data_IF_479460355296
#
_entry.id   IF_479460355296
#
_cell.length_a   1.000
_cell.length_b   1.000
_cell.length_c   1.000
_cell.angle_alpha   90.00
_cell.angle_beta   90.00
_cell.angle_gamma   90.00
#
_symmetry.space_group_name_H-M   'P 1'
#
loop_
_entity.id
_entity.type
_entity.pdbx_description
1 polymer ?
#
# COMPACT_ATOMS: atom_id res chain seq x y z
N UNK A 1 13.21 25.77 0.81
CA UNK A 1 13.58 25.03 2.49
C UNK A 1 13.79 23.53 1.64
N UNK A 2 15.15 23.34 2.09
CA UNK A 2 15.71 21.82 1.41
C UNK A 2 14.26 20.71 2.50
N UNK A 3 13.56 19.95 1.88
CA UNK A 3 13.38 18.25 2.34
C UNK A 3 14.80 17.61 2.39
N UNK A 4 13.94 16.46 4.10
CA UNK A 4 14.79 15.95 4.20
C UNK A 4 15.03 14.51 3.00
N UNK A 5 15.81 13.61 3.54
CA UNK A 5 16.06 12.36 2.82
C UNK A 5 15.41 11.43 3.42
N UNK A 6 14.77 10.59 3.55
CA UNK A 6 13.67 9.52 4.24
C UNK A 6 14.49 8.17 3.68
N UNK A 7 15.04 7.14 4.41
CA UNK A 7 14.80 5.77 4.55
C UNK A 7 14.07 5.16 5.47
N UNK A 8 13.07 4.28 4.21
CA UNK A 8 12.02 3.07 4.83
C UNK A 8 12.61 1.51 5.16
N UNK A 9 12.27 1.19 5.84
CA UNK A 9 12.79 -0.21 6.13
C UNK A 9 11.20 -1.22 6.13
N UNK A 10 11.14 -1.74 4.83
CA UNK A 10 9.69 -2.54 4.63
C UNK A 10 9.02 -1.88 3.79
N UNK A 11 9.22 -2.97 2.85
CA UNK A 11 7.75 -2.10 2.14
C UNK A 11 6.33 -2.95 1.67
N UNK A 12 5.84 -3.26 2.97
CA UNK A 12 4.34 -3.53 3.54
C UNK A 12 3.99 -2.07 3.43
N UNK A 13 2.61 -2.46 3.31
CA UNK A 13 1.30 -1.33 3.66
C UNK A 13 1.77 0.27 4.01
N UNK A 14 2.26 -0.06 5.22
CA UNK A 14 2.87 1.04 6.36
C UNK A 14 4.07 2.25 5.78
N UNK A 15 5.17 1.14 5.21
CA UNK A 15 6.26 1.74 4.41
C UNK A 15 5.90 2.00 3.17
N UNK A 16 4.97 1.28 2.13
CA UNK A 16 4.12 1.98 1.11
C UNK A 16 4.00 3.44 0.90
N UNK A 17 3.03 3.97 2.08
CA UNK A 17 1.91 4.34 2.46
C UNK A 17 2.78 5.72 2.67
N UNK A 18 3.81 5.55 3.92
CA UNK A 18 4.69 6.88 4.02
C UNK A 18 5.65 7.00 2.91
N UNK A 19 5.71 6.30 2.08
CA UNK A 19 7.14 6.57 1.32
C UNK A 19 6.04 7.72 -0.04
N UNK A 20 5.08 7.07 -0.76
CA UNK A 20 4.28 7.70 -1.12
C UNK A 20 3.28 9.18 -1.11
N UNK A 21 3.86 9.41 0.41
CA UNK A 21 3.30 10.29 1.20
C UNK A 21 4.34 11.47 1.17
N UNK A 22 5.21 10.99 1.49
CA UNK A 22 6.80 11.67 1.40
C UNK A 22 6.67 11.99 0.63
N UNK A 23 6.98 11.26 -0.57
CA UNK A 23 7.38 11.65 -1.91
C UNK A 23 6.50 12.66 -2.63
N UNK A 24 5.32 12.15 -2.40
CA UNK A 24 4.08 13.84 -3.17
C UNK A 24 4.73 14.94 -2.29
N UNK A 25 4.97 15.01 -1.07
CA UNK A 25 5.65 16.08 -0.58
C UNK A 25 7.38 16.71 -1.55
N UNK A 26 7.66 16.13 -2.33
CA UNK A 26 8.84 16.29 -2.82
C UNK A 26 10.49 15.72 -2.17
N UNK A 27 9.76 15.05 -0.98
CA UNK A 27 11.09 13.91 -0.04
C UNK A 27 11.80 13.48 -1.42
N UNK A 28 13.20 13.44 -0.81
CA UNK A 28 13.71 12.02 -1.68
C UNK A 28 13.28 10.83 -0.60
N UNK A 29 13.08 9.36 -1.16
CA UNK A 29 12.88 8.34 -0.54
C UNK A 29 13.03 6.96 -0.84
N UNK A 30 14.15 6.46 -0.15
CA UNK A 30 14.39 4.73 -0.40
C UNK A 30 13.71 4.00 0.58
N UNK A 31 13.28 2.90 0.23
CA UNK A 31 12.70 2.09 0.93
C UNK A 31 13.65 0.42 0.97
N UNK A 32 13.72 -0.14 1.76
CA UNK A 32 14.40 -1.25 1.98
C UNK A 32 13.63 -2.37 2.27
N UNK A 33 13.53 -3.28 1.52
CA UNK A 33 12.50 -4.94 1.67
C UNK A 33 13.53 -5.78 2.06
N UNK A 34 13.04 -6.45 2.95
CA UNK A 34 14.03 -7.59 3.12
C UNK A 34 13.56 -8.88 2.64
N UNK A 35 12.08 -9.27 1.39
CA UNK A 35 11.66 -10.29 0.78
C UNK A 35 12.44 -9.72 -0.14
N UNK A 36 13.26 -10.75 -1.18
CA UNK A 36 13.62 -10.17 -2.23
C UNK A 36 13.45 -10.45 -3.58
N UNK A 37 11.96 -11.30 -3.06
CA UNK A 37 11.62 -10.87 -4.20
C UNK A 37 10.15 -10.14 -4.85
N UNK A 38 9.30 -9.87 -3.14
CA UNK A 38 8.23 -9.30 -3.62
C UNK A 38 7.76 -7.97 -2.17
N UNK A 39 7.29 -6.99 -2.94
CA UNK A 39 6.76 -5.94 -2.13
C UNK A 39 5.34 -5.94 -1.94
N UNK A 40 4.76 -5.42 -0.35
CA UNK A 40 3.31 -5.21 -0.76
C UNK A 40 3.39 -6.38 1.22
N UNK A 41 4.01 -7.15 1.50
CA UNK A 41 3.58 -7.74 2.93
C UNK A 41 2.61 -8.95 2.52
N UNK A 42 1.63 -8.35 3.87
CA UNK A 42 0.32 -9.40 3.54
C UNK A 42 -0.31 -9.01 2.62
N UNK A 43 -0.48 -8.01 2.09
CA UNK A 43 -1.22 -7.76 1.26
C UNK A 43 -0.81 -7.63 -0.18
N UNK A 44 0.08 -8.69 -0.27
CA UNK A 44 0.60 -9.32 -2.03
C UNK A 44 -0.61 -10.39 -2.16
N UNK A 45 -0.48 -10.50 -3.29
CA UNK A 45 -1.72 -11.72 -4.43
C UNK A 45 -0.36 -12.64 -4.51
N UNK A 46 -1.16 -13.38 -4.35
CA UNK A 46 0.36 -15.26 -5.20
C UNK A 46 -1.02 -16.03 -6.06
N UNK A 47 0.25 -15.56 -7.26
CA UNK A 47 -0.58 -16.38 -8.32
C UNK A 47 -0.34 -17.85 -8.22
N UNK A 48 -0.93 -18.71 -8.69
CA UNK A 48 -0.90 -20.34 -8.22
C UNK A 48 -1.91 -21.11 -9.59
N UNK A 49 -1.12 -21.88 -10.61
CA UNK A 49 -1.95 -22.47 -11.38
C UNK A 49 -3.09 -21.48 -12.21
N UNK A 50 -2.59 -20.62 -12.40
CA UNK A 50 -3.77 -19.29 -13.04
C UNK A 50 -4.77 -18.54 -12.43
N UNK A 51 -4.63 -19.28 -11.04
CA UNK A 51 -5.33 -18.69 -10.01
C UNK A 51 -4.86 -17.79 -8.95
N UNK A 52 -5.40 -16.46 -8.26
CA UNK A 52 -4.63 -15.21 -7.80
C UNK A 52 -5.26 -15.29 -6.37
N UNK A 53 -4.83 -15.25 -5.20
CA UNK A 53 -4.99 -15.40 -3.91
C UNK A 53 -4.31 -14.47 -2.91
N UNK A 54 -5.17 -13.79 -2.39
CA UNK A 54 -4.19 -12.40 -1.44
C UNK A 54 -3.95 -13.66 -0.26
N UNK A 55 -2.87 -13.04 0.29
CA UNK A 55 -2.25 -13.69 1.40
C UNK A 55 -2.89 -13.41 3.18
N UNK A 56 -3.29 -12.36 2.84
CA UNK A 56 -3.78 -11.69 3.72
C UNK A 56 -5.29 -11.31 3.95
N UNK A 57 -5.87 -10.78 4.45
CA UNK A 57 -7.58 -10.45 4.31
C UNK A 57 -7.61 -9.14 3.05
N UNK A 58 -8.27 -10.37 2.30
CA UNK A 58 -8.76 -9.27 0.98
C UNK A 58 -10.11 -7.92 0.88
N UNK A 59 -10.50 -7.63 2.12
CA UNK A 59 -11.90 -6.94 2.27
C UNK A 59 -11.21 -5.58 2.87
N UNK A 60 -11.18 -4.45 2.39
CA UNK A 60 -10.82 -2.99 2.81
C UNK A 60 -11.94 -2.60 3.77
N UNK A 61 -12.17 -1.96 5.01
CA UNK A 61 -13.15 -1.74 5.83
C UNK A 61 -12.11 -0.55 6.87
N UNK A 62 -12.52 0.59 6.70
CA UNK A 62 -12.41 1.51 7.75
C UNK A 62 -13.47 2.45 8.02
N UNK A 63 -13.54 2.73 9.45
CA UNK A 63 -14.23 4.23 9.94
C UNK A 63 -13.67 5.59 9.37
N UNK A 64 -12.30 5.55 9.28
CA UNK A 64 -11.64 6.57 8.81
C UNK A 64 -11.60 6.92 7.55
N UNK A 65 -12.41 8.29 7.68
CA UNK A 65 -12.78 9.24 6.46
C UNK A 65 -11.59 9.44 5.77
N UNK A 66 -10.12 9.47 6.02
CA UNK A 66 -8.74 10.10 5.76
C UNK A 66 -8.60 8.91 5.37
N UNK A 67 -8.34 7.42 5.90
CA UNK A 67 -8.47 6.44 5.11
C UNK A 67 -8.92 6.03 4.20
N UNK A 68 -10.23 6.21 4.04
CA UNK A 68 -10.94 5.94 2.61
C UNK A 68 -10.28 7.03 1.77
N UNK A 69 -10.19 8.44 1.95
CA UNK A 69 -9.59 9.35 0.87
C UNK A 69 -8.96 8.54 0.08
N UNK A 70 -7.74 8.43 1.08
CA UNK A 70 -6.42 7.78 0.19
C UNK A 70 -6.50 6.66 -0.19
N UNK A 71 -7.14 5.61 0.10
CA UNK A 71 -7.84 4.04 -0.76
C UNK A 71 -8.52 4.74 -2.13
N UNK A 72 -8.88 5.78 -1.87
CA UNK A 72 -9.93 6.05 -3.47
C UNK A 72 -8.47 7.13 -4.21
N UNK A 73 -7.85 8.15 -3.39
CA UNK A 73 -6.94 8.62 -4.83
C UNK A 73 -6.03 7.30 -5.31
N UNK A 74 -5.45 6.40 -4.45
CA UNK A 74 -4.49 5.15 -5.23
C UNK A 74 -5.45 4.66 -6.34
N UNK A 75 -6.34 4.33 -5.34
CA UNK A 75 -7.29 2.79 -6.70
C UNK A 75 -8.19 3.45 -7.31
N UNK A 76 -8.91 4.52 -7.62
CA UNK A 76 -9.55 4.87 -8.71
C UNK A 76 -10.71 4.64 -8.69
N UNK A 77 -10.70 3.88 -10.34
CA UNK A 77 -11.84 3.47 -10.61
C UNK A 77 -11.64 1.55 -10.53
N UNK A 78 -10.84 1.36 -10.00
CA UNK A 78 -10.27 -0.10 -9.13
C UNK A 78 -11.18 -0.42 -8.20
N UNK A 79 -11.14 0.58 -7.12
CA UNK A 79 -12.13 -0.11 -6.34
C UNK A 79 -13.53 -0.04 -6.09
N UNK A 80 -14.02 -1.36 -5.49
CA UNK A 80 -15.56 -1.56 -5.68
C UNK A 80 -15.89 -1.49 -4.79
N UNK A 81 -17.11 -0.90 -4.43
CA UNK A 81 -18.18 -1.22 -2.81
C UNK A 81 -19.21 -1.99 -3.02
N UNK A 82 -18.83 -2.95 -1.69
CA UNK A 82 -19.56 -4.46 -1.82
C UNK A 82 -20.65 -4.19 0.01
N UNK A 83 -21.84 -4.10 -0.15
CA UNK A 83 -22.30 -4.40 1.17
C UNK A 83 -21.86 -5.69 1.88
N UNK A 84 -21.97 -5.06 3.01
CA UNK A 84 -21.40 -6.76 3.93
C UNK A 84 -23.34 -7.31 4.27
N UNK A 85 -22.80 -8.63 4.51
CA UNK A 85 -23.55 -9.07 4.53
C UNK A 85 -23.89 -9.32 6.14
#
# INVERSE_FOLDING_TARGET
MRLPSVGIIGAGPAGLTAAYLLAKQGCKVDVWEADPTYVGGISRTVVHKGFRFDIGGHRFFSKSGEVEAFWSEILGDDMLTRDRL
#
